data_IF_565551779661
#
_entry.id   IF_565551779661
#
_cell.length_a   1.000
_cell.length_b   1.000
_cell.length_c   1.000
_cell.angle_alpha   90.00
_cell.angle_beta   90.00
_cell.angle_gamma   90.00
#
_symmetry.space_group_name_H-M   'P 1'
#
loop_
_entity.id
_entity.type
_entity.pdbx_description
1 polymer ?
#
# COMPACT_ATOMS: atom_id res chain seq x y z
N UNK A 1 69.86 -0.09 1.26
CA UNK A 1 69.35 0.59 0.15
C UNK A 1 68.69 -0.44 -0.11
N UNK A 2 66.91 -0.66 0.17
CA UNK A 2 65.92 -1.30 -0.06
C UNK A 2 65.58 -1.07 -1.43
N UNK A 3 65.57 -1.96 -2.66
CA UNK A 3 65.10 -1.96 -4.03
C UNK A 3 63.38 -2.65 -3.52
N UNK A 4 62.74 -1.35 -3.82
CA UNK A 4 61.52 -1.46 -4.31
C UNK A 4 60.87 -2.52 -5.45
N UNK A 5 60.75 -3.81 -5.07
CA UNK A 5 60.35 -4.52 -6.73
C UNK A 5 58.66 -3.70 -6.98
N UNK A 6 59.28 -3.26 -8.72
CA UNK A 6 57.73 -2.85 -9.15
C UNK A 6 56.27 -3.79 -9.26
N UNK A 7 55.46 -3.04 -8.73
CA UNK A 7 53.93 -3.99 -8.94
C UNK A 7 53.39 -4.13 -9.95
N UNK A 8 53.18 -5.48 -10.67
CA UNK A 8 52.93 -5.45 -11.65
C UNK A 8 51.75 -4.72 -11.89
N UNK A 9 51.76 -4.43 -13.41
CA UNK A 9 51.03 -3.45 -14.18
C UNK A 9 49.71 -4.54 -14.66
N UNK A 10 48.75 -4.12 -14.29
CA UNK A 10 47.73 -5.43 -15.09
C UNK A 10 47.57 -4.71 -16.57
N UNK A 11 47.53 -5.43 -17.27
CA UNK A 11 47.34 -5.25 -18.75
C UNK A 11 46.03 -4.84 -19.18
N UNK A 12 45.82 -4.29 -20.04
CA UNK A 12 44.61 -3.14 -20.00
C UNK A 12 43.84 -4.43 -20.67
N UNK A 13 43.97 -6.01 -21.67
CA UNK A 13 43.16 -6.32 -21.29
C UNK A 13 42.25 -7.60 -20.36
N UNK A 14 43.82 -7.28 -18.72
CA UNK A 14 43.16 -7.92 -17.94
C UNK A 14 41.98 -7.20 -17.28
N UNK A 15 42.43 -5.83 -17.55
CA UNK A 15 41.39 -4.87 -17.25
C UNK A 15 40.00 -5.14 -17.57
N UNK A 16 40.06 -5.21 -19.30
CA UNK A 16 38.69 -5.09 -19.74
C UNK A 16 37.95 -6.74 -19.62
N UNK A 17 38.78 -7.56 -19.31
CA UNK A 17 38.41 -9.25 -19.27
C UNK A 17 37.78 -8.85 -17.73
N UNK A 18 38.59 -8.28 -16.38
CA UNK A 18 37.76 -8.12 -15.06
C UNK A 18 36.30 -7.54 -15.22
N UNK A 19 36.69 -6.17 -16.33
CA UNK A 19 34.90 -5.35 -16.24
C UNK A 19 34.10 -6.06 -17.50
N UNK A 20 34.59 -7.03 -17.76
CA UNK A 20 33.40 -8.06 -18.42
C UNK A 20 32.99 -9.30 -17.29
N UNK A 21 33.62 -9.27 -16.57
CA UNK A 21 32.46 -10.10 -15.67
C UNK A 21 31.60 -9.29 -15.08
N UNK A 22 30.78 -8.99 -15.97
CA UNK A 22 29.37 -7.88 -15.78
C UNK A 22 28.86 -8.97 -14.74
N UNK A 23 28.53 -8.09 -13.53
CA UNK A 23 28.04 -8.67 -12.39
C UNK A 23 26.30 -8.08 -12.88
N UNK A 24 25.81 -9.54 -13.61
CA UNK A 24 24.24 -8.97 -13.94
C UNK A 24 23.85 -8.21 -12.84
N UNK A 25 23.11 -7.57 -13.20
CA UNK A 25 22.24 -6.60 -12.62
C UNK A 25 21.15 -6.91 -11.53
N UNK A 26 21.27 -6.96 -10.27
CA UNK A 26 20.48 -8.11 -9.68
C UNK A 26 19.00 -7.48 -9.99
N UNK A 27 18.28 -8.54 -10.26
CA UNK A 27 16.46 -8.53 -11.03
C UNK A 27 15.90 -7.36 -10.07
N UNK A 28 15.33 -6.00 -11.46
CA UNK A 28 14.95 -4.98 -10.24
C UNK A 28 13.49 -5.47 -9.98
N UNK A 29 13.28 -4.83 -8.47
CA UNK A 29 12.30 -5.84 -7.25
C UNK A 29 10.86 -4.88 -8.36
N UNK A 30 9.90 -5.29 -8.51
CA UNK A 30 8.59 -4.80 -8.43
C UNK A 30 8.17 -3.27 -7.85
N UNK A 31 7.54 -2.78 -9.01
CA UNK A 31 7.45 -1.21 -8.56
C UNK A 31 6.50 -0.91 -7.28
N UNK A 32 6.96 0.16 -6.26
CA UNK A 32 5.80 0.26 -5.23
C UNK A 32 5.37 2.01 -5.35
N UNK A 33 3.76 1.48 -5.74
CA UNK A 33 2.93 2.71 -5.88
C UNK A 33 2.04 2.57 -4.93
N UNK A 34 1.29 4.13 -4.85
CA UNK A 34 0.81 4.53 -4.03
C UNK A 34 -0.45 5.42 -5.05
N UNK A 35 -1.37 5.11 -4.88
CA UNK A 35 -2.63 5.75 -5.65
C UNK A 35 -3.75 6.43 -4.36
N UNK A 36 -3.52 7.58 -4.77
CA UNK A 36 -4.67 8.19 -3.67
C UNK A 36 -5.25 9.24 -4.36
N UNK A 37 -6.51 9.45 -3.57
CA UNK A 37 -7.83 10.37 -4.48
C UNK A 37 -9.06 9.80 -3.98
N UNK A 38 -9.94 10.67 -4.00
CA UNK A 38 -11.32 10.56 -3.34
C UNK A 38 -12.16 9.57 -3.90
N UNK A 39 -13.14 9.09 -2.69
CA UNK A 39 -13.79 7.96 -3.43
C UNK A 39 -14.39 8.12 -5.03
N UNK A 40 -14.61 7.04 -5.71
CA UNK A 40 -15.27 7.05 -7.26
C UNK A 40 -14.16 7.46 -7.97
N UNK A 41 -13.32 7.06 -7.50
CA UNK A 41 -11.99 8.01 -8.94
C UNK A 41 -11.18 6.68 -9.64
N UNK A 42 -11.62 5.72 -9.27
CA UNK A 42 -11.47 4.39 -9.64
C UNK A 42 -10.21 3.88 -9.49
N UNK A 43 -9.56 4.00 -7.89
CA UNK A 43 -8.66 3.24 -7.91
C UNK A 43 -8.49 1.72 -7.69
N UNK A 44 -9.45 1.48 -7.12
CA UNK A 44 -9.66 0.14 -7.52
C UNK A 44 -10.24 -0.57 -8.83
N UNK A 45 -10.72 -0.15 -9.32
CA UNK A 45 -11.02 -0.45 -11.04
C UNK A 45 -9.99 -0.46 -11.38
N UNK A 46 -8.83 0.30 -11.92
CA UNK A 46 -7.93 -0.09 -12.30
C UNK A 46 -6.50 -0.94 -12.20
N UNK A 47 -7.20 -1.40 -10.91
CA UNK A 47 -6.09 -2.51 -10.47
C UNK A 47 -6.39 -4.16 -11.78
N UNK A 48 -7.70 -3.87 -12.12
CA UNK A 48 -7.88 -4.84 -13.11
C UNK A 48 -7.19 -4.45 -14.65
N UNK A 49 -6.37 -3.57 -14.88
CA UNK A 49 -5.22 -3.12 -15.77
C UNK A 49 -3.90 -4.08 -15.35
N UNK A 50 -3.96 -4.20 -14.17
CA UNK A 50 -2.80 -5.00 -13.78
C UNK A 50 -2.60 -6.02 -13.93
N UNK A 51 -3.97 -6.99 -13.55
CA UNK A 51 -3.85 -8.17 -13.76
C UNK A 51 -4.16 -8.51 -15.38
N UNK A 52 -4.96 -7.96 -16.42
CA UNK A 52 -4.88 -7.77 -17.73
C UNK A 52 -3.39 -7.87 -18.55
N UNK A 53 -2.14 -7.14 -17.55
CA UNK A 53 -1.14 -6.86 -17.72
C UNK A 53 -0.09 -8.26 -17.47
N UNK A 54 -0.68 -9.33 -16.89
CA UNK A 54 0.12 -10.31 -16.77
C UNK A 54 0.56 -10.46 -15.17
N UNK A 55 0.56 -9.79 -14.51
CA UNK A 55 0.85 -9.63 -13.29
C UNK A 55 -0.73 -10.70 -12.49
N UNK A 56 0.10 -11.22 -11.66
CA UNK A 56 -0.26 -12.02 -10.46
C UNK A 56 -1.10 -11.37 -9.55
N UNK A 57 -2.10 -10.76 -9.02
CA UNK A 57 -2.85 -9.93 -8.02
C UNK A 57 -3.40 -10.44 -6.92
N UNK A 58 -2.81 -10.24 -6.22
CA UNK A 58 -3.23 -10.91 -4.57
C UNK A 58 -3.66 -8.86 -3.72
N UNK A 59 -5.09 -8.97 -3.93
CA UNK A 59 -5.58 -8.15 -3.24
C UNK A 59 -6.20 -8.45 -2.31
N UNK A 60 -6.03 -7.43 -0.96
CA UNK A 60 -6.11 -7.03 0.57
C UNK A 60 -7.44 -6.59 0.81
N UNK A 61 -8.51 -6.63 0.71
CA UNK A 61 -9.63 -5.80 0.52
C UNK A 61 -9.88 -5.76 2.55
N UNK A 62 -9.29 -4.16 2.83
CA UNK A 62 -9.67 -3.98 4.60
C UNK A 62 -11.38 -3.50 4.26
N UNK A 63 -11.29 -2.64 2.95
CA UNK A 63 -12.70 -2.14 2.86
C UNK A 63 -13.71 -2.78 1.57
N UNK A 64 -15.05 -2.66 1.55
CA UNK A 64 -15.56 -3.33 0.42
C UNK A 64 -15.17 -2.50 -0.68
N UNK A 65 -14.35 -3.25 -1.39
CA UNK A 65 -13.38 -2.69 -2.33
C UNK A 65 -13.89 -3.81 -3.73
N UNK A 66 -13.74 -5.09 -3.42
CA UNK A 66 -13.40 -6.04 -4.41
C UNK A 66 -14.78 -5.97 -5.37
N UNK A 67 -15.81 -5.93 -5.60
CA UNK A 67 -16.82 -5.36 -6.50
C UNK A 67 -16.30 -4.33 -7.66
N UNK A 68 -15.63 -3.73 -6.95
CA UNK A 68 -15.26 -3.05 -8.22
C UNK A 68 -14.24 -3.35 -8.95
N UNK A 69 -12.88 -4.06 -8.48
CA UNK A 69 -12.47 -4.71 -9.14
C UNK A 69 -12.97 -6.51 -9.97
N UNK A 70 -13.83 -6.78 -9.63
CA UNK A 70 -14.91 -7.52 -10.09
C UNK A 70 -15.21 -7.40 -11.29
N UNK A 71 -16.37 -6.11 -11.04
CA UNK A 71 -16.69 -5.31 -12.02
C UNK A 71 -16.32 -4.89 -13.25
N UNK A 72 -14.83 -4.31 -12.55
CA UNK A 72 -14.01 -3.92 -14.28
C UNK A 72 -14.14 -5.60 -15.30
N UNK A 73 -14.35 -6.68 -15.12
CA UNK A 73 -14.20 -7.36 -15.80
C UNK A 73 -15.45 -8.17 -16.17
N UNK A 74 -16.72 -8.14 -15.32
CA UNK A 74 -17.98 -8.83 -15.59
C UNK A 74 -18.97 -7.83 -16.10
N UNK A 75 -18.71 -6.20 -15.67
CA UNK A 75 -19.16 -5.24 -16.69
C UNK A 75 -18.78 -5.18 -18.21
N UNK A 76 -17.76 -5.90 -18.64
CA UNK A 76 -17.76 -6.29 -20.02
C UNK A 76 -18.15 -7.54 -20.61
N UNK A 77 -18.54 -8.61 -19.44
CA UNK A 77 -18.47 -10.15 -20.11
C UNK A 77 -17.47 -10.40 -19.97
N UNK A 78 -16.22 -10.47 -19.46
CA UNK A 78 -15.38 -10.74 -19.19
C UNK A 78 -15.18 -11.66 -18.49
N UNK A 79 -14.66 -12.93 -18.18
CA UNK A 79 -14.24 -14.13 -16.86
C UNK A 79 -13.30 -13.21 -15.86
N UNK A 80 -13.54 -13.57 -14.96
CA UNK A 80 -12.38 -13.59 -13.60
C UNK A 80 -11.41 -13.92 -14.16
N UNK A 81 -10.33 -12.73 -14.23
CA UNK A 81 -8.82 -14.21 -14.55
C UNK A 81 -8.42 -14.66 -13.26
N UNK A 82 -7.68 -16.22 -13.83
CA UNK A 82 -7.22 -16.93 -12.41
C UNK A 82 -5.58 -16.30 -12.05
N UNK A 83 -5.14 -14.91 -12.50
CA UNK A 83 -4.38 -14.32 -11.65
C UNK A 83 -4.82 -13.21 -10.96
N UNK A 84 -5.81 -13.22 -10.35
CA UNK A 84 -6.60 -12.29 -9.79
C UNK A 84 -6.89 -13.13 -7.85
N UNK A 85 -6.27 -12.87 -7.31
CA UNK A 85 -6.64 -13.54 -5.59
C UNK A 85 -7.35 -12.70 -4.72
N UNK A 86 -8.31 -12.42 -4.35
CA UNK A 86 -9.24 -12.13 -2.98
C UNK A 86 -8.71 -12.31 -1.84
N UNK A 87 -8.58 -11.41 -0.99
CA UNK A 87 -7.96 -11.86 0.63
C UNK A 87 -9.05 -10.64 1.16
N UNK A 88 -9.87 -11.19 2.04
CA UNK A 88 -10.66 -10.04 2.90
C UNK A 88 -10.06 -10.15 4.26
N UNK A 89 -10.00 -8.48 4.79
CA UNK A 89 -9.24 -8.43 5.61
C UNK A 89 -10.51 -8.32 6.58
N UNK A 90 -11.25 -9.46 7.39
CA UNK A 90 -12.34 -9.13 8.11
C UNK A 90 -12.32 -8.37 9.53
N UNK A 91 -12.71 -7.03 9.72
CA UNK A 91 -12.76 -6.65 11.10
C UNK A 91 -13.72 -7.41 12.25
N UNK A 92 -13.48 -7.83 13.04
CA UNK A 92 -14.05 -8.30 14.16
C UNK A 92 -15.61 -7.81 14.23
N UNK A 93 -16.47 -8.04 13.89
CA UNK A 93 -18.06 -7.58 14.15
C UNK A 93 -18.43 -8.06 15.58
N UNK A 94 -18.96 -6.93 15.94
CA UNK A 94 -19.89 -7.18 17.11
C UNK A 94 -21.28 -7.36 16.44
N UNK A 95 -22.07 -7.94 17.40
CA UNK A 95 -23.54 -8.31 17.22
C UNK A 95 -24.37 -6.50 17.39
N UNK A 96 -25.13 -6.78 16.39
CA UNK A 96 -26.32 -5.03 16.91
C UNK A 96 -26.79 -5.07 17.87
N UNK A 97 -27.15 -6.55 18.90
CA UNK A 97 -27.31 -6.27 20.11
C UNK A 97 -26.22 -5.87 20.96
N UNK A 98 -25.15 -6.66 20.82
CA UNK A 98 -23.79 -5.81 21.95
C UNK A 98 -23.62 -4.93 21.47
N UNK A 99 -23.72 -3.80 20.12
CA UNK A 99 -23.54 -2.63 19.64
C UNK A 99 -24.75 -1.54 20.71
N UNK A 100 -26.59 -2.21 20.09
CA UNK A 100 -26.87 -1.71 21.48
C UNK A 100 -27.15 -1.37 22.92
N UNK A 101 -26.53 -2.47 23.41
CA UNK A 101 -26.03 -2.67 24.78
C UNK A 101 -24.60 -1.52 25.17
N UNK A 102 -23.76 -1.55 24.47
CA UNK A 102 -22.65 -0.48 24.14
C UNK A 102 -23.16 1.13 24.04
N UNK A 103 -23.98 0.89 23.44
CA UNK A 103 -24.72 2.24 22.97
C UNK A 103 -25.90 2.85 24.87
N UNK A 104 -26.59 1.90 25.67
CA UNK A 104 -26.98 2.10 26.62
C UNK A 104 -26.03 2.47 27.24
N UNK A 105 -25.26 1.64 27.55
CA UNK A 105 -24.47 1.65 28.91
C UNK A 105 -23.85 2.83 28.25
N UNK A 106 -23.32 3.18 27.47
CA UNK A 106 -22.51 4.67 27.34
C UNK A 106 -23.43 5.72 27.76
N UNK A 107 -24.80 5.42 27.26
CA UNK A 107 -25.94 6.69 27.85
C UNK A 107 -26.15 6.92 29.46
N UNK A 108 -26.07 5.46 30.49
CA UNK A 108 -26.04 6.15 31.33
C UNK A 108 -24.75 6.29 32.42
N UNK A 109 -23.79 6.31 31.85
CA UNK A 109 -22.96 6.80 32.05
C UNK A 109 -22.11 8.08 32.12
N UNK A 110 -21.46 8.82 33.20
CA UNK A 110 -21.41 10.07 33.14
C UNK A 110 -19.75 9.88 32.57
N UNK A 111 -19.36 11.23 31.65
CA UNK A 111 -18.16 11.19 30.65
C UNK A 111 -16.75 11.23 31.43
N UNK A 112 -16.94 11.25 32.78
CA UNK A 112 -15.43 10.60 33.95
C UNK A 112 -15.62 9.05 34.01
N UNK A 113 -17.11 8.85 33.79
CA UNK A 113 -16.89 7.14 34.01
C UNK A 113 -16.90 6.51 32.82
N UNK A 114 -16.65 7.13 32.06
CA UNK A 114 -16.42 6.42 30.29
C UNK A 114 -15.43 6.27 29.99
N UNK A 115 -14.51 7.66 30.60
CA UNK A 115 -12.99 7.74 30.33
C UNK A 115 -12.25 6.73 31.28
N UNK A 116 -12.67 6.28 32.45
CA UNK A 116 -12.52 4.87 33.36
C UNK A 116 -12.84 3.40 32.88
N UNK A 117 -13.97 3.24 31.95
CA UNK A 117 -13.99 2.23 31.93
C UNK A 117 -12.92 1.30 30.96
N UNK A 118 -12.64 -0.08 31.82
CA UNK A 118 -11.05 -0.81 31.47
C UNK A 118 -12.72 -1.82 29.58
N UNK A 119 -11.75 -1.82 28.85
CA UNK A 119 -12.20 -2.96 27.72
C UNK A 119 -11.79 -4.09 28.20
N UNK A 120 -12.86 -5.14 28.80
CA UNK A 120 -12.44 -6.07 29.09
C UNK A 120 -12.15 -7.13 27.79
N UNK A 121 -12.47 -6.72 26.57
CA UNK A 121 -12.42 -7.56 25.22
C UNK A 121 -11.25 -7.40 24.51
N UNK A 122 -10.00 -6.99 25.22
CA UNK A 122 -8.57 -6.61 24.40
C UNK A 122 -8.26 -7.32 23.23
N UNK A 123 -8.47 -8.42 23.31
CA UNK A 123 -7.84 -9.57 22.81
C UNK A 123 -8.93 -9.47 20.90
N UNK A 124 -10.17 -9.15 21.35
CA UNK A 124 -10.92 -9.00 20.06
C UNK A 124 -10.44 -7.94 19.09
N UNK A 125 -9.65 -6.82 19.23
CA UNK A 125 -9.14 -6.36 18.21
C UNK A 125 -7.84 -6.63 17.67
N UNK A 126 -7.61 -8.02 17.16
CA UNK A 126 -6.36 -8.15 16.58
C UNK A 126 -6.37 -8.45 15.02
N UNK A 127 -7.66 -7.06 14.31
CA UNK A 127 -7.30 -7.45 12.93
C UNK A 127 -6.00 -7.69 12.26
N UNK A 128 -5.58 -6.57 12.68
CA UNK A 128 -3.91 -5.87 12.27
C UNK A 128 -2.97 -7.38 12.35
N UNK A 129 -3.10 -7.57 14.00
CA UNK A 129 -2.14 -9.07 14.05
C UNK A 129 -2.65 -10.04 12.90
N UNK A 130 -3.84 -10.55 12.66
CA UNK A 130 -4.41 -11.76 11.68
C UNK A 130 -3.82 -11.35 10.51
N UNK A 131 -3.68 -9.88 9.64
CA UNK A 131 -2.98 -9.29 9.08
C UNK A 131 -2.03 -9.64 8.48
N UNK A 132 -0.64 -9.11 9.32
CA UNK A 132 0.37 -9.36 9.38
C UNK A 132 0.99 -10.59 9.19
N UNK A 133 0.18 -11.34 10.39
CA UNK A 133 0.61 -13.22 9.96
C UNK A 133 0.43 -13.96 8.78
N UNK A 134 -0.73 -13.59 8.06
CA UNK A 134 -1.31 -13.77 6.74
C UNK A 134 0.08 -13.48 6.05
N UNK A 135 0.68 -12.65 6.00
CA UNK A 135 2.17 -12.51 5.31
C UNK A 135 2.63 -13.15 5.29
N UNK A 136 3.16 -14.61 6.30
CA UNK A 136 4.44 -15.42 6.30
C UNK A 136 3.94 -16.68 5.74
N UNK A 137 2.05 -17.06 5.27
CA UNK A 137 1.55 -17.79 4.84
C UNK A 137 0.05 -17.18 4.02
N UNK A 138 0.28 -16.66 3.16
CA UNK A 138 -1.09 -16.11 2.39
C UNK A 138 -2.23 -17.05 1.84
N UNK A 139 -3.08 -16.63 2.24
CA UNK A 139 -4.07 -17.56 1.73
C UNK A 139 -5.45 -17.34 0.92
N UNK A 140 -5.71 -17.23 0.31
CA UNK A 140 -6.86 -16.25 -0.11
C UNK A 140 -8.24 -16.74 -0.09
N UNK A 141 -9.53 -16.13 -0.12
CA UNK A 141 -10.54 -16.66 0.09
C UNK A 141 -11.39 -17.78 -0.75
N UNK A 142 -10.76 -18.13 -1.61
CA UNK A 142 -10.70 -19.23 -2.43
C UNK A 142 -10.13 -20.22 -2.25
N UNK A 143 -8.97 -20.38 -0.59
CA UNK A 143 -8.57 -21.45 -0.24
C UNK A 143 -7.14 -21.56 -0.93
N UNK A 144 -6.52 -20.59 -1.94
CA UNK A 144 -5.64 -20.50 -2.83
C UNK A 144 -4.04 -20.50 -1.82
N UNK A 145 -2.93 -21.35 -1.18
CA UNK A 145 -2.13 -21.25 -1.09
C UNK A 145 -0.47 -20.60 -2.08
N UNK A 146 -0.53 -18.91 -1.79
CA UNK A 146 0.45 -18.43 -2.11
C UNK A 146 1.33 -18.74 -1.61
N UNK A 147 2.05 -18.83 -0.41
CA UNK A 147 3.21 -18.52 0.48
C UNK A 147 3.35 -17.23 1.05
N UNK A 148 4.85 -17.01 1.49
CA UNK A 148 5.53 -15.90 1.87
C UNK A 148 4.98 -14.58 1.27
N UNK A 149 4.72 -13.11 1.40
CA UNK A 149 4.75 -12.10 0.99
C UNK A 149 6.49 -11.71 0.41
N UNK A 150 7.17 -12.29 1.60
CA UNK A 150 8.75 -11.68 1.14
C UNK A 150 9.49 -12.88 0.33
N UNK A 151 8.58 -14.18 -0.27
CA UNK A 151 9.52 -14.37 -0.98
C UNK A 151 8.90 -14.53 -2.42
N UNK A 152 7.76 -13.55 -2.61
CA UNK A 152 6.97 -13.04 -3.72
C UNK A 152 8.09 -12.06 -4.91
N UNK A 153 8.14 -13.30 -6.06
CA UNK A 153 9.00 -12.25 -7.18
C UNK A 153 8.53 -11.14 -7.67
N UNK A 154 8.82 -10.45 -8.46
CA UNK A 154 8.03 -9.21 -9.39
C UNK A 154 7.11 -10.09 -10.63
N UNK A 155 6.43 -11.10 -10.50
CA UNK A 155 5.57 -11.80 -11.09
C UNK A 155 4.45 -11.54 -10.50
N UNK A 156 4.32 -10.95 -9.50
CA UNK A 156 3.39 -10.79 -8.43
C UNK A 156 2.82 -9.90 -7.74
N UNK A 157 2.06 -9.06 -7.80
CA UNK A 157 1.77 -7.88 -7.02
C UNK A 157 0.61 -7.79 -5.28
N UNK A 158 1.21 -6.99 -4.34
CA UNK A 158 0.57 -7.30 -3.38
C UNK A 158 -0.03 -5.75 -3.80
N UNK A 159 -1.58 -5.90 -3.17
CA UNK A 159 -2.40 -4.56 -3.34
C UNK A 159 -3.14 -4.65 -1.84
N UNK A 160 -2.64 -3.55 -1.02
CA UNK A 160 -3.78 -3.42 -0.03
C UNK A 160 -4.35 -1.90 -0.49
N UNK A 161 -5.80 -2.63 -0.49
CA UNK A 161 -7.11 -1.42 -0.54
C UNK A 161 -8.01 -1.89 1.39
N UNK A 162 -7.92 -0.62 2.08
CA UNK A 162 -7.23 1.03 1.98
C UNK A 162 -6.67 1.30 2.97
N UNK A 163 -5.84 2.49 2.82
CA UNK A 163 -4.66 2.82 3.96
C UNK A 163 -5.25 3.41 5.53
N UNK A 164 -6.76 3.75 4.79
CA UNK A 164 -7.45 4.30 6.28
C UNK A 164 -8.01 2.81 7.11
N UNK A 165 -8.48 1.55 6.36
CA UNK A 165 -8.91 0.36 7.49
C UNK A 165 -7.40 -0.30 7.94
N UNK A 166 -6.21 -0.11 6.90
CA UNK A 166 -5.27 -0.34 8.16
C UNK A 166 -4.63 0.39 9.02
N UNK A 167 -4.82 1.57 9.12
CA UNK A 167 -4.83 2.60 9.95
C UNK A 167 -5.93 2.39 11.55
N UNK A 168 -7.05 2.26 11.22
CA UNK A 168 -7.70 2.25 11.76
C UNK A 168 -7.83 0.67 12.58
N UNK A 169 -7.32 -0.30 12.23
CA UNK A 169 -6.54 -1.63 12.72
C UNK A 169 -5.71 -2.03 13.82
N UNK A 170 -5.10 -0.89 13.53
CA UNK A 170 -3.86 -0.20 14.35
C UNK A 170 -3.95 0.50 15.42
N UNK A 171 -4.92 1.37 15.21
CA UNK A 171 -5.31 2.29 16.32
C UNK A 171 -6.41 1.29 16.97
N UNK A 172 -7.41 0.54 17.11
CA UNK A 172 -7.66 -0.31 17.63
C UNK A 172 -7.31 -1.40 18.58
N UNK A 173 -5.90 -1.82 17.53
CA UNK A 173 -5.15 -2.66 18.48
C UNK A 173 -4.43 -2.04 19.39
N UNK A 174 -4.10 -0.53 19.51
CA UNK A 174 -3.84 0.22 20.52
C UNK A 174 -5.13 0.06 21.65
N UNK A 175 -5.71 1.12 20.74
CA UNK A 175 -6.68 1.66 22.33
C UNK A 175 -7.63 0.68 22.76
N UNK A 176 -7.97 -0.71 21.73
CA UNK A 176 -8.65 -1.51 22.18
C UNK A 176 -10.46 -1.05 22.34
N UNK A 177 -11.19 -1.29 23.27
CA UNK A 177 -12.52 -0.55 23.55
C UNK A 177 -12.16 0.52 24.46
N UNK A 178 -11.41 1.23 24.90
CA UNK A 178 -11.47 2.61 25.22
C UNK A 178 -11.79 3.85 24.45
N UNK A 179 -12.81 4.48 25.63
CA UNK A 179 -13.46 5.78 25.01
C UNK A 179 -12.84 6.63 24.73
N UNK A 180 -12.05 7.07 25.27
CA UNK A 180 -10.55 8.16 24.94
C UNK A 180 -9.57 8.00 24.30
N UNK A 181 -8.77 8.44 23.71
CA UNK A 181 -7.12 7.99 22.86
C UNK A 181 -6.37 9.33 23.29
N UNK A 182 -5.13 8.61 23.82
CA UNK A 182 -4.21 8.94 24.41
C UNK A 182 -2.99 9.25 23.27
N UNK A 183 -2.53 10.49 23.42
CA UNK A 183 -1.15 10.99 22.36
C UNK A 183 -0.35 9.53 22.32
N UNK A 184 0.13 8.69 23.19
CA UNK A 184 0.71 7.58 23.02
C UNK A 184 0.23 6.85 22.51
N UNK A 185 -1.23 6.51 22.24
CA UNK A 185 -1.69 5.30 21.43
C UNK A 185 -1.63 5.77 19.58
N UNK A 186 -2.01 6.97 19.25
CA UNK A 186 -1.41 7.56 18.31
C UNK A 186 -0.15 6.90 17.64
N UNK A 187 0.95 7.92 18.58
CA UNK A 187 2.46 7.13 18.30
C UNK A 187 2.55 5.84 17.93
N UNK A 188 2.22 5.24 18.52
CA UNK A 188 1.98 3.33 18.78
C UNK A 188 1.57 3.16 17.24
N UNK A 189 0.08 3.42 17.33
CA UNK A 189 -0.28 3.17 15.82
C UNK A 189 0.22 3.40 14.73
N UNK A 190 0.89 4.77 14.29
CA UNK A 190 1.07 5.43 13.71
C UNK A 190 3.07 4.51 13.18
N UNK A 191 3.35 4.27 14.11
CA UNK A 191 4.46 3.44 14.11
C UNK A 191 4.67 2.12 13.82
N UNK A 192 3.19 1.64 14.28
CA UNK A 192 2.89 -0.15 13.39
C UNK A 192 2.22 0.00 12.18
N UNK A 193 1.88 1.16 11.52
CA UNK A 193 1.50 1.09 10.10
C UNK A 193 2.77 1.34 8.99
N UNK A 194 3.65 3.05 9.57
CA UNK A 194 5.09 3.19 9.41
C UNK A 194 5.65 1.73 9.09
N UNK A 195 6.15 1.18 10.35
CA UNK A 195 6.94 -0.13 10.51
C UNK A 195 6.56 -1.22 9.18
N UNK A 196 5.17 -1.19 8.97
CA UNK A 196 4.36 -2.34 8.13
C UNK A 196 4.59 -2.30 6.55
N UNK A 197 4.81 -0.71 5.95
CA UNK A 197 4.60 -0.29 4.58
C UNK A 197 6.40 -0.04 4.92
N UNK A 198 6.79 0.39 5.60
CA UNK A 198 8.48 0.37 5.41
C UNK A 198 9.06 -1.20 4.91
N UNK A 199 8.49 -1.77 5.91
CA UNK A 199 8.64 -3.12 5.62
C UNK A 199 8.19 -4.01 4.19
N UNK A 200 6.94 -3.41 3.74
CA UNK A 200 6.63 -4.11 2.78
C UNK A 200 7.70 -3.46 1.50
N UNK A 201 7.69 -1.94 1.54
CA UNK A 201 8.83 -1.11 0.52
C UNK A 201 10.09 -1.36 -0.23
N UNK A 202 10.67 -1.84 1.55
CA UNK A 202 11.97 -2.14 1.43
C UNK A 202 12.45 -3.70 0.76
N UNK A 203 11.58 -4.71 1.64
CA UNK A 203 12.28 -6.08 1.55
C UNK A 203 11.54 -7.23 0.53
N UNK A 204 9.82 -6.86 0.35
CA UNK A 204 9.38 -7.33 -0.61
C UNK A 204 9.70 -7.01 -2.15
N UNK A 205 9.82 -8.30 -3.07
CA UNK A 205 10.10 -7.95 -4.35
C UNK A 205 9.14 -7.26 -4.86
N UNK A 206 8.23 -8.29 -4.81
CA UNK A 206 6.71 -8.11 -5.68
C UNK A 206 6.31 -6.96 -5.93
N UNK A 207 5.39 -6.65 -6.52
CA UNK A 207 4.89 -5.32 -6.82
C UNK A 207 3.87 -4.60 -5.66
N UNK A 208 4.00 -3.70 -5.11
CA UNK A 208 3.42 -3.18 -4.08
C UNK A 208 2.48 -1.79 -4.48
N UNK A 209 1.00 -1.95 -4.22
CA UNK A 209 0.08 -1.43 -4.75
C UNK A 209 -0.53 -0.84 -3.15
N UNK A 210 -0.48 0.50 -3.01
CA UNK A 210 -1.21 0.97 -1.88
C UNK A 210 -2.44 1.52 -2.02
N UNK A 211 -3.78 1.79 -1.79
CA UNK A 211 -4.52 2.46 -2.26
C UNK A 211 -5.19 3.24 -0.94
N UNK A 212 -5.09 4.72 -0.97
CA UNK A 212 -5.69 5.62 -0.21
C UNK A 212 -6.53 6.51 -0.42
N UNK A 213 -7.35 7.06 0.46
CA UNK A 213 -8.15 8.22 0.31
C UNK A 213 -7.04 9.14 0.41
N UNK A 214 -7.45 10.33 0.10
CA UNK A 214 -7.56 12.07 0.84
C UNK A 214 -7.96 12.78 1.43
N UNK A 215 -7.29 13.15 1.87
CA UNK A 215 -7.89 14.65 3.19
C UNK A 215 -7.39 15.98 2.14
N UNK A 216 -7.79 16.92 2.43
CA UNK A 216 -7.74 18.30 2.54
C UNK A 216 -7.08 18.81 4.00
N UNK A 217 -5.68 19.42 3.90
CA UNK A 217 -5.03 19.89 5.36
C UNK A 217 -4.74 21.28 4.31
N UNK A 218 -4.70 22.44 5.12
CA UNK A 218 -4.12 23.89 5.28
C UNK A 218 -2.36 23.62 4.99
N UNK A 219 -2.08 24.18 4.14
CA UNK A 219 -0.37 24.16 4.47
C UNK A 219 -0.06 25.37 5.22
N UNK A 220 0.73 24.78 6.08
CA UNK A 220 1.09 25.79 6.92
C UNK A 220 2.26 26.77 6.35
N UNK A 221 2.97 27.00 5.88
CA UNK A 221 4.12 27.29 5.20
C UNK A 221 3.19 28.54 4.33
N UNK A 222 2.11 28.19 3.06
CA UNK A 222 1.84 28.96 2.07
C UNK A 222 0.37 29.02 2.08
N UNK A 223 -0.25 28.98 3.23
CA UNK A 223 -1.82 28.87 3.41
C UNK A 223 -2.84 28.33 2.34
N UNK A 224 -2.44 27.47 1.34
CA UNK A 224 -3.35 26.90 0.37
C UNK A 224 -3.76 25.35 0.76
N UNK A 225 -4.93 24.98 0.33
CA UNK A 225 -4.98 23.87 0.25
C UNK A 225 -4.28 22.68 -0.17
N UNK A 226 -3.75 21.65 0.87
CA UNK A 226 -2.96 20.45 0.26
C UNK A 226 -3.41 19.43 0.55
N UNK A 227 -3.52 18.38 -0.67
CA UNK A 227 -4.00 17.02 -0.92
C UNK A 227 -3.08 15.84 -0.26
N UNK A 228 -3.42 15.38 0.83
CA UNK A 228 -2.51 14.14 1.58
C UNK A 228 -3.36 12.98 2.05
N UNK A 229 -2.33 11.62 2.05
CA UNK A 229 -3.10 10.74 1.76
C UNK A 229 -3.98 10.69 3.11
N UNK A 230 -5.24 10.43 3.35
CA UNK A 230 -5.97 10.34 4.67
C UNK A 230 -5.24 8.57 5.56
N UNK A 231 -4.63 8.92 6.56
CA UNK A 231 -3.89 8.29 7.18
C UNK A 231 -3.97 8.52 8.76
N UNK A 232 -3.56 7.81 9.79
CA UNK A 232 -3.12 7.86 10.93
C UNK A 232 -2.30 9.25 11.39
N UNK A 233 -3.33 10.24 12.10
CA UNK A 233 -2.72 11.83 12.29
C UNK A 233 -1.92 12.17 11.53
N UNK A 234 -1.39 13.17 11.75
CA UNK A 234 -0.47 14.47 10.91
C UNK A 234 0.56 14.17 10.29
N UNK A 235 0.96 13.22 11.20
CA UNK A 235 2.69 12.58 11.09
C UNK A 235 3.22 11.86 9.99
N UNK A 236 2.22 11.01 9.66
CA UNK A 236 2.34 10.01 9.17
C UNK A 236 2.45 10.27 7.36
N UNK A 237 1.06 10.72 7.08
CA UNK A 237 0.84 11.16 5.98
C UNK A 237 1.96 11.57 5.08
N UNK A 238 2.89 13.14 5.89
CA UNK A 238 3.60 13.39 4.93
C UNK A 238 4.90 12.24 4.38
N UNK A 239 5.48 11.49 5.65
CA UNK A 239 6.19 10.08 4.99
C UNK A 239 5.97 9.55 4.00
N UNK A 240 4.72 9.02 3.95
CA UNK A 240 4.14 8.33 2.93
C UNK A 240 5.03 8.28 1.22
N UNK A 241 4.67 9.49 0.88
CA UNK A 241 5.46 10.05 -0.74
C UNK A 241 6.97 9.14 -0.66
N UNK A 242 8.23 9.44 0.41
CA UNK A 242 9.03 8.69 0.73
C UNK A 242 9.20 7.51 0.21
N UNK A 243 8.69 6.19 0.63
CA UNK A 243 8.23 4.73 0.48
C UNK A 243 7.98 4.27 -0.62
N UNK A 244 7.71 5.21 -1.93
CA UNK A 244 6.93 4.61 -2.92
C UNK A 244 7.84 4.97 -4.21
N UNK A 245 7.70 4.62 -5.33
CA UNK A 245 8.99 4.58 -6.34
C UNK A 245 7.56 6.01 -7.31
N UNK A 246 6.20 5.93 -7.41
CA UNK A 246 5.51 6.46 -7.75
C UNK A 246 4.49 6.77 -6.93
N UNK A 247 4.21 7.89 -6.32
CA UNK A 247 2.68 8.42 -6.31
C UNK A 247 1.61 9.46 -6.62
N UNK A 248 0.66 9.08 -7.14
CA UNK A 248 -0.27 9.25 -7.99
C UNK A 248 -2.10 9.57 -7.74
N UNK A 249 -2.22 10.58 -8.03
CA UNK A 249 -3.30 11.22 -8.13
C UNK A 249 -4.50 10.78 -8.64
N UNK A 250 -5.59 10.04 -8.29
CA UNK A 250 -6.32 9.67 -8.73
C UNK A 250 -7.58 10.73 -9.16
N UNK A 251 -8.12 11.01 -10.08
CA UNK A 251 -8.71 12.42 -10.48
C UNK A 251 -10.07 11.75 -11.32
N UNK A 252 -11.47 12.25 -11.47
CA UNK A 252 -12.75 12.01 -12.11
C UNK A 252 -13.12 13.40 -12.79
N UNK A 253 -13.17 13.33 -14.08
CA UNK A 253 -13.73 14.31 -14.83
C UNK A 253 -14.64 14.17 -15.48
N UNK A 254 -15.93 14.27 -15.41
CA UNK A 254 -16.91 13.94 -16.06
C UNK A 254 -17.27 12.32 -15.80
N UNK A 255 -17.70 11.72 -16.91
CA UNK A 255 -17.48 10.45 -16.37
C UNK A 255 -15.77 9.52 -17.00
N UNK A 256 -14.91 10.54 -16.79
CA UNK A 256 -13.67 9.80 -17.09
C UNK A 256 -12.97 9.43 -16.09
N UNK A 257 -12.20 8.70 -15.76
CA UNK A 257 -10.81 8.57 -14.64
C UNK A 257 -9.71 8.88 -15.61
N UNK A 258 -8.73 9.51 -14.90
CA UNK A 258 -7.36 9.75 -15.08
C UNK A 258 -6.69 9.53 -13.60
N UNK A 259 -5.27 9.73 -13.96
CA UNK A 259 -4.12 9.76 -13.59
C UNK A 259 -3.58 10.93 -12.97
N UNK A 260 -3.27 11.91 -12.42
CA UNK A 260 -2.22 13.09 -12.11
C UNK A 260 -1.46 12.80 -11.65
N UNK A 261 0.06 13.17 -12.06
CA UNK A 261 1.24 13.24 -11.57
C UNK A 261 1.97 14.31 -11.47
N UNK A 262 1.24 15.52 -12.21
CA UNK A 262 1.73 17.08 -12.38
C UNK A 262 1.23 18.01 -11.17
N UNK A 263 0.06 17.63 -10.10
CA UNK A 263 -0.49 18.72 -9.58
C UNK A 263 -0.12 18.77 -8.16
N UNK A 264 0.53 20.26 -8.44
CA UNK A 264 0.83 20.68 -7.38
C UNK A 264 0.43 20.62 -5.62
N UNK A 265 -0.74 20.61 -5.80
CA UNK A 265 -1.70 20.46 -4.15
C UNK A 265 -1.07 19.18 -3.80
N UNK A 266 -0.39 18.21 -4.37
CA UNK A 266 -0.28 17.12 -3.75
C UNK A 266 1.21 16.68 -3.42
N UNK A 267 1.69 16.06 -2.69
CA UNK A 267 3.56 15.06 -2.82
C UNK A 267 3.73 14.24 -3.46
N UNK A 268 3.34 14.09 -4.95
CA UNK A 268 3.55 13.23 -6.33
C UNK A 268 5.10 13.16 -6.62
N UNK A 269 5.12 12.00 -6.74
CA UNK A 269 5.92 11.35 -7.57
C UNK A 269 6.16 10.53 -8.48
N UNK A 270 6.88 10.46 -9.54
CA UNK A 270 6.86 9.60 -10.42
C UNK A 270 8.08 9.31 -10.86
N UNK A 271 8.83 7.65 -11.29
CA UNK A 271 9.72 7.20 -11.74
C UNK A 271 9.18 6.20 -13.21
N UNK A 272 8.19 5.98 -13.32
CA UNK A 272 7.63 5.13 -14.04
C UNK A 272 6.19 5.65 -16.12
N UNK A 273 6.13 6.76 -14.76
CA UNK A 273 5.22 7.68 -15.63
C UNK A 273 5.88 9.29 -16.04
N UNK A 274 5.12 9.68 -17.08
CA UNK A 274 5.49 11.15 -17.20
C UNK A 274 4.68 12.06 -16.31
N UNK A 275 5.48 13.24 -16.22
CA UNK A 275 4.71 14.40 -15.14
C UNK A 275 3.53 14.51 -16.41
N UNK A 276 2.29 14.52 -15.89
CA UNK A 276 1.23 15.05 -16.50
C UNK A 276 -0.11 15.19 -15.93
N UNK A 277 -1.32 16.03 -16.10
CA UNK A 277 -2.35 15.55 -15.17
C UNK A 277 -3.46 15.11 -15.54
N UNK A 278 -3.23 14.29 -16.77
CA UNK A 278 -3.98 13.76 -17.80
C UNK A 278 -3.43 12.82 -18.28
N UNK A 279 -3.50 11.38 -17.32
CA UNK A 279 -2.66 10.16 -18.05
C UNK A 279 -3.62 9.39 -18.29
N UNK A 280 -3.99 7.99 -18.82
CA UNK A 280 -4.98 7.00 -18.51
C UNK A 280 -4.74 6.10 -17.51
N UNK A 281 -5.51 5.87 -16.61
CA UNK A 281 -5.65 4.76 -15.21
C UNK A 281 -5.17 3.27 -15.68
N UNK A 282 -3.79 3.07 -15.96
CA UNK A 282 -2.98 1.69 -16.83
C UNK A 282 -2.13 1.87 -16.06
N UNK A 283 -2.16 0.55 -15.68
CA UNK A 283 -0.55 -0.14 -14.77
C UNK A 283 0.60 -0.77 -16.48
N UNK A 284 -0.43 -0.77 -17.17
CA UNK A 284 0.54 -1.34 -18.67
C UNK A 284 1.63 -0.13 -18.85
N UNK A 285 1.64 0.93 -18.67
CA UNK A 285 2.62 1.87 -19.18
C UNK A 285 3.82 2.07 -17.98
N UNK A 286 3.36 1.91 -16.95
CA UNK A 286 4.55 1.49 -15.27
C UNK A 286 5.12 -0.11 -15.78
N UNK A 287 4.45 -0.84 -16.38
CA UNK A 287 4.97 -2.38 -16.49
C UNK A 287 6.00 -2.20 -17.88
N UNK A 288 5.68 -1.24 -18.96
CA UNK A 288 6.66 -1.23 -20.27
C UNK A 288 8.06 -0.06 -19.33
N UNK A 289 7.48 0.86 -18.81
CA UNK A 289 8.65 1.36 -18.21
C UNK A 289 9.80 0.65 -17.66
N UNK A 290 9.27 0.13 -16.14
CA UNK A 290 9.77 -0.95 -15.34
C UNK A 290 10.44 -2.07 -16.13
N UNK A 291 10.19 -2.68 -17.39
CA UNK A 291 10.83 -3.59 -18.19
C UNK A 291 11.53 -3.04 -19.31
N UNK A 292 11.80 -1.48 -19.82
CA UNK A 292 12.96 -1.00 -20.93
C UNK A 292 13.81 -0.84 -19.66
N UNK A 293 13.83 -1.21 -18.26
CA UNK A 293 14.97 -0.70 -17.59
C UNK A 293 15.43 -2.37 -16.84
N UNK A 294 14.84 -3.30 -17.54
CA UNK A 294 15.43 -4.67 -17.17
C UNK A 294 14.44 -5.78 -16.03
N UNK A 295 13.62 -4.85 -15.83
CA UNK A 295 12.17 -5.40 -14.91
C UNK A 295 11.78 -6.83 -15.74
N UNK A 296 11.71 -8.09 -15.02
CA UNK A 296 10.88 -8.81 -15.72
C UNK A 296 9.52 -9.56 -14.97
N UNK A 297 9.01 -10.10 -15.33
CA UNK A 297 7.83 -10.81 -14.87
C UNK A 297 8.46 -12.43 -14.68
N UNK A 298 9.05 -12.53 -13.54
CA UNK A 298 9.65 -13.58 -13.46
C UNK A 298 8.61 -14.84 -12.70
#
# INVERSE_FOLDING_TARGET
MNQLTPTPRLSADALASAVKLAVTPPALPGPKLMLMGPSGTGKTHCIGTLVEAGVEVVYFAYEQGAEAIIGYFTDFGKPIPPNLHICTVAAPSASFTEMADAVRNANQLSYEALKKTIDSNRGKYNQLEKFLRSFNAVVTDAGIKLGSVTEWGPGRALVIDGLTGLCDSAMKTCIGGKFDRDQKDWGLAQNMVEGTLRKITSECKCWFVLLAHVERETDPNGGGLKLMASALGKSLAPKLPAMFSDVILTKRIGAEWWWDTADSTADLKTRNLPISGKIPPSFQAILEKWQSRGGKLA
#
